data_IF_196815380370
#
_entry.id   IF_196815380370
#
_cell.length_a   1.000
_cell.length_b   1.000
_cell.length_c   1.000
_cell.angle_alpha   90.00
_cell.angle_beta   90.00
_cell.angle_gamma   90.00
#
_symmetry.space_group_name_H-M   'P 1'
#
loop_
_entity.id
_entity.type
_entity.pdbx_description
1 polymer ?
#
# COMPACT_ATOMS: atom_id res chain seq x y z
N UNK A 1 9.67 52.50 69.65
CA UNK A 1 8.80 51.19 69.51
C UNK A 1 7.85 51.97 68.86
N UNK A 2 7.62 51.72 67.66
CA UNK A 2 7.26 51.04 66.98
C UNK A 2 5.72 51.54 66.85
N UNK A 3 5.54 52.24 65.68
CA UNK A 3 3.75 52.78 65.32
C UNK A 3 3.85 51.97 63.69
N UNK A 4 3.22 51.29 63.40
CA UNK A 4 2.63 50.59 62.28
C UNK A 4 1.69 51.82 61.42
N UNK A 5 1.85 51.85 60.30
CA UNK A 5 0.71 52.51 59.02
C UNK A 5 0.68 51.82 58.00
N UNK A 6 -0.21 51.44 56.92
CA UNK A 6 -0.66 50.99 55.77
C UNK A 6 -0.74 52.42 54.92
N UNK A 7 -0.29 51.92 53.65
CA UNK A 7 -0.81 52.11 52.41
C UNK A 7 -0.17 52.81 51.19
N UNK A 8 -0.53 51.93 49.96
CA UNK A 8 -1.20 52.38 48.45
C UNK A 8 -0.15 53.25 47.68
N UNK A 9 0.30 52.93 46.57
CA UNK A 9 -0.53 53.58 45.04
C UNK A 9 -0.47 54.72 44.45
N UNK A 10 0.54 55.21 43.43
CA UNK A 10 0.66 55.98 43.02
C UNK A 10 1.40 56.20 41.68
N UNK A 11 1.21 55.51 40.11
CA UNK A 11 0.65 56.34 39.17
C UNK A 11 2.12 57.08 38.46
N UNK A 12 1.69 56.41 37.00
CA UNK A 12 2.20 57.45 35.81
C UNK A 12 3.56 57.75 35.58
N UNK A 13 3.75 57.58 33.93
CA UNK A 13 4.44 57.63 33.12
C UNK A 13 5.97 58.68 32.84
N UNK A 14 6.81 58.09 31.95
CA UNK A 14 7.33 58.56 31.14
C UNK A 14 8.06 57.76 29.90
N UNK A 15 7.25 58.06 28.50
CA UNK A 15 8.10 56.82 27.28
C UNK A 15 9.60 57.71 26.93
N UNK A 16 10.51 57.03 26.32
CA UNK A 16 11.59 57.13 25.48
C UNK A 16 11.89 56.17 24.31
N UNK A 17 11.88 56.32 23.18
CA UNK A 17 12.42 56.04 22.25
C UNK A 17 13.29 55.68 22.03
N UNK A 18 13.90 53.67 21.50
CA UNK A 18 14.96 53.39 21.33
C UNK A 18 15.01 52.38 20.73
N UNK A 19 15.67 52.75 18.99
CA UNK A 19 15.45 51.90 17.79
C UNK A 19 16.70 50.53 18.32
N UNK A 20 16.51 49.64 18.25
CA UNK A 20 17.16 48.05 18.23
C UNK A 20 17.97 48.25 16.96
N UNK A 21 19.20 48.36 16.79
CA UNK A 21 19.97 47.79 15.87
C UNK A 21 20.23 45.79 15.86
N UNK A 22 19.67 45.46 14.81
CA UNK A 22 20.07 44.14 14.63
C UNK A 22 21.59 43.54 14.20
N UNK A 23 22.16 42.71 15.15
CA UNK A 23 23.36 42.14 14.92
C UNK A 23 22.67 40.93 14.21
N UNK A 24 23.51 40.64 12.73
CA UNK A 24 22.98 39.33 12.12
C UNK A 24 23.34 37.98 12.57
N UNK A 25 21.60 37.24 12.46
CA UNK A 25 21.93 36.01 13.40
C UNK A 25 22.48 35.38 11.96
N UNK A 26 23.54 34.64 11.99
CA UNK A 26 23.75 33.28 11.57
C UNK A 26 23.25 31.84 11.45
N UNK A 27 22.12 31.87 10.53
CA UNK A 27 21.31 31.25 10.92
C UNK A 27 22.20 30.22 10.01
N UNK A 28 22.62 29.05 10.88
CA UNK A 28 23.25 27.34 10.47
C UNK A 28 21.91 26.70 9.20
N UNK A 29 22.46 25.88 8.03
CA UNK A 29 21.22 25.49 7.29
C UNK A 29 20.60 24.35 8.66
N UNK A 30 19.62 24.58 8.62
CA UNK A 30 18.55 23.54 8.84
C UNK A 30 18.77 21.93 8.22
N UNK A 31 19.67 21.24 8.72
CA UNK A 31 19.57 19.68 8.54
C UNK A 31 18.69 19.30 6.80
N UNK A 32 18.20 19.48 5.77
CA UNK A 32 16.83 18.80 5.12
C UNK A 32 17.02 17.55 5.53
N UNK A 33 15.51 17.53 6.43
CA UNK A 33 14.88 16.40 7.34
C UNK A 33 14.96 15.38 5.75
N UNK A 34 15.62 14.22 6.37
CA UNK A 34 15.09 12.88 5.27
C UNK A 34 13.36 12.77 5.16
N UNK A 35 12.74 12.76 3.96
CA UNK A 35 11.61 12.37 3.77
C UNK A 35 11.24 11.09 4.56
N UNK A 36 10.26 10.88 5.15
CA UNK A 36 9.80 9.64 5.62
C UNK A 36 8.38 9.39 5.41
N UNK A 37 8.59 7.79 5.10
CA UNK A 37 7.49 7.25 4.60
C UNK A 37 6.78 6.26 5.17
N UNK A 38 5.66 6.46 5.95
CA UNK A 38 5.03 5.94 7.17
C UNK A 38 4.14 4.94 6.42
N UNK A 39 4.38 3.54 6.96
CA UNK A 39 3.28 2.35 6.06
C UNK A 39 3.17 1.60 7.14
N UNK A 40 1.77 1.00 7.35
CA UNK A 40 1.31 -0.17 8.12
C UNK A 40 -0.27 -0.81 7.95
N UNK A 41 -0.64 -0.02 7.70
CA UNK A 41 -2.52 -0.10 7.16
C UNK A 41 -2.86 -0.38 6.07
N UNK A 42 -3.54 -1.23 5.73
CA UNK A 42 -4.13 -1.89 4.09
C UNK A 42 -4.66 -0.87 3.62
N UNK A 43 -4.98 0.43 4.37
CA UNK A 43 -6.23 1.40 3.94
C UNK A 43 -5.08 2.27 3.23
N UNK A 44 -3.13 2.57 3.78
CA UNK A 44 -2.37 3.35 3.01
C UNK A 44 -1.36 3.40 1.61
N UNK A 45 -1.65 4.51 1.40
CA UNK A 45 -0.58 4.33 0.09
C UNK A 45 0.48 3.58 -0.30
N UNK A 46 1.17 3.02 1.04
CA UNK A 46 2.35 2.91 1.15
C UNK A 46 2.22 0.81 1.80
N UNK A 47 0.89 0.55 2.10
CA UNK A 47 1.18 -0.97 2.63
C UNK A 47 1.74 -2.07 1.73
N UNK A 48 1.84 -2.24 0.62
CA UNK A 48 2.41 -2.83 -0.27
C UNK A 48 4.33 -3.45 0.77
N UNK A 49 4.46 -2.29 1.25
CA UNK A 49 6.01 -2.70 2.22
C UNK A 49 6.00 -3.42 3.19
N UNK A 50 4.36 -3.45 3.49
CA UNK A 50 4.02 -4.76 4.93
C UNK A 50 4.49 -5.76 4.03
N UNK A 51 4.83 -7.21 5.19
CA UNK A 51 4.87 -8.34 5.19
C UNK A 51 3.80 -9.01 4.90
N UNK A 52 2.71 -8.52 4.73
CA UNK A 52 0.96 -8.83 4.86
C UNK A 52 0.89 -8.91 3.38
N UNK A 53 1.06 -8.14 2.51
CA UNK A 53 0.95 -7.71 1.33
C UNK A 53 1.22 -8.08 0.26
N UNK A 54 0.01 -9.08 -0.51
CA UNK A 54 0.31 -10.46 -1.14
C UNK A 54 1.69 -10.09 -1.97
N UNK A 55 2.38 -11.07 -2.02
CA UNK A 55 3.83 -11.49 -2.86
C UNK A 55 3.71 -12.71 -2.95
N UNK A 56 3.64 -12.98 -3.73
CA UNK A 56 4.29 -14.71 -4.06
C UNK A 56 5.54 -14.84 -4.22
N UNK A 57 5.75 -15.92 -3.20
CA UNK A 57 7.71 -16.52 -3.14
C UNK A 57 6.89 -17.83 -2.89
N UNK A 58 8.26 -18.30 -3.91
CA UNK A 58 8.55 -19.14 -3.69
C UNK A 58 10.28 -19.43 -3.21
N UNK A 59 9.59 -20.91 -2.48
CA UNK A 59 11.07 -21.10 -1.56
C UNK A 59 11.17 -22.46 -1.08
N UNK A 60 12.13 -22.78 -1.89
CA UNK A 60 12.29 -24.50 -1.96
C UNK A 60 11.23 -25.14 -2.68
N UNK A 61 10.58 -25.80 -1.84
CA UNK A 61 8.97 -26.68 -2.80
C UNK A 61 7.85 -26.05 -2.30
N UNK A 62 7.85 -24.76 -1.44
CA UNK A 62 6.69 -23.81 -0.81
C UNK A 62 6.30 -22.46 -1.65
N UNK A 63 5.25 -22.12 -2.38
CA UNK A 63 4.93 -21.04 -2.89
C UNK A 63 3.90 -20.59 -1.74
N UNK A 64 4.75 -19.61 -1.53
CA UNK A 64 3.84 -18.58 -0.12
C UNK A 64 3.00 -17.41 -0.67
N UNK A 65 1.61 -17.04 -0.22
CA UNK A 65 1.13 -15.91 -0.89
C UNK A 65 1.58 -14.80 -0.50
N UNK A 66 2.50 -14.60 0.44
CA UNK A 66 3.11 -13.27 0.73
C UNK A 66 4.20 -13.50 1.59
N UNK A 67 5.26 -12.66 2.39
CA UNK A 67 6.22 -12.70 3.34
C UNK A 67 5.93 -13.08 4.78
N UNK A 68 4.70 -12.45 5.26
CA UNK A 68 4.30 -13.02 6.65
C UNK A 68 3.97 -13.88 6.60
N UNK A 69 3.40 -15.01 5.72
CA UNK A 69 3.62 -16.22 5.62
C UNK A 69 4.71 -17.01 5.30
N UNK A 70 5.82 -16.46 4.52
CA UNK A 70 6.74 -17.17 4.45
C UNK A 70 7.72 -17.15 5.50
N UNK A 71 7.53 -16.21 6.50
CA UNK A 71 8.25 -15.49 7.80
C UNK A 71 7.74 -16.73 8.75
N UNK A 72 6.36 -16.82 9.19
CA UNK A 72 5.85 -17.33 9.86
C UNK A 72 6.36 -18.97 9.51
N UNK A 73 5.72 -19.44 8.61
CA UNK A 73 6.42 -20.88 8.26
C UNK A 73 8.02 -21.21 8.24
N UNK A 74 8.86 -19.93 8.10
CA UNK A 74 10.18 -19.91 8.87
C UNK A 74 10.39 -20.92 10.15
N UNK A 75 9.41 -20.60 11.24
CA UNK A 75 9.66 -20.90 12.39
C UNK A 75 9.02 -22.48 12.68
N UNK A 76 8.71 -23.19 11.56
CA UNK A 76 8.23 -24.33 11.94
C UNK A 76 9.39 -25.58 10.54
N UNK A 77 10.41 -25.23 11.01
CA UNK A 77 11.33 -25.62 9.69
C UNK A 77 11.30 -27.63 9.71
N UNK A 78 11.14 -27.71 11.01
CA UNK A 78 11.97 -28.87 10.97
C UNK A 78 9.98 -29.87 11.06
N UNK A 79 9.06 -29.11 10.69
CA UNK A 79 7.59 -29.53 10.96
C UNK A 79 7.20 -29.25 9.22
N UNK A 80 7.15 -30.26 8.45
CA UNK A 80 7.15 -29.71 7.05
C UNK A 80 5.15 -29.99 7.34
N UNK A 81 4.59 -30.38 7.62
CA UNK A 81 3.30 -30.40 7.84
C UNK A 81 2.34 -29.51 8.48
N UNK A 82 3.33 -28.38 9.20
CA UNK A 82 3.09 -27.06 9.94
C UNK A 82 3.19 -26.13 8.83
N UNK A 83 4.07 -25.99 7.92
CA UNK A 83 4.66 -24.97 7.30
C UNK A 83 3.63 -25.50 6.18
N UNK A 84 3.06 -26.61 5.45
CA UNK A 84 2.26 -26.76 4.35
C UNK A 84 1.05 -26.31 4.98
N UNK A 85 0.77 -26.84 6.59
CA UNK A 85 -1.10 -25.91 6.89
C UNK A 85 -0.42 -24.55 6.82
N UNK A 86 0.73 -23.75 6.38
CA UNK A 86 0.28 -22.06 6.20
C UNK A 86 0.18 -21.84 5.26
N UNK A 87 0.96 -22.52 4.50
CA UNK A 87 1.00 -22.06 2.90
C UNK A 87 -0.98 -22.27 2.20
N UNK A 88 -1.69 -22.75 2.78
CA UNK A 88 -2.46 -23.87 2.28
C UNK A 88 -3.77 -22.52 3.39
N UNK A 89 -3.29 -21.99 4.09
CA UNK A 89 -4.44 -20.33 4.78
C UNK A 89 -4.87 -19.67 3.95
N UNK A 90 -6.23 -19.82 3.84
CA UNK A 90 -6.93 -19.11 3.26
C UNK A 90 -6.89 -17.40 3.19
N UNK A 91 -6.96 -17.15 5.00
CA UNK A 91 -7.08 -15.67 5.00
C UNK A 91 -4.91 -15.09 5.51
N UNK A 92 -4.36 -13.96 5.01
CA UNK A 92 -3.20 -13.67 5.41
C UNK A 92 -3.50 -13.54 6.79
N UNK A 93 -4.65 -13.07 7.81
CA UNK A 93 -4.59 -12.46 9.24
C UNK A 93 -4.47 -14.14 10.00
N UNK A 94 -5.04 -14.96 9.52
CA UNK A 94 -5.22 -16.35 10.32
C UNK A 94 -3.38 -16.96 10.31
N UNK A 95 -2.64 -16.83 9.67
CA UNK A 95 -1.05 -17.34 9.47
C UNK A 95 -0.35 -16.99 11.19
N UNK A 96 -0.89 -15.29 11.17
CA UNK A 96 -0.01 -15.53 12.45
C UNK A 96 -0.70 -16.08 13.87
N UNK A 97 -2.43 -16.41 13.68
CA UNK A 97 -2.82 -16.79 14.85
C UNK A 97 -2.06 -18.50 14.82
N UNK A 98 -3.02 -19.21 13.59
CA UNK A 98 -2.12 -20.51 13.56
C UNK A 98 -0.84 -20.55 13.85
N UNK A 99 0.15 -19.65 13.77
CA UNK A 99 1.51 -19.62 14.19
C UNK A 99 1.73 -19.62 15.78
N UNK A 100 1.33 -19.09 16.27
CA UNK A 100 0.65 -18.35 17.91
C UNK A 100 0.02 -20.13 18.64
N UNK A 101 -0.77 -20.61 17.54
CA UNK A 101 -1.42 -21.71 18.46
C UNK A 101 -0.38 -22.72 18.22
N UNK A 102 0.59 -22.50 17.41
CA UNK A 102 2.10 -23.94 17.44
C UNK A 102 3.43 -23.28 18.47
N UNK A 103 2.85 -22.54 18.81
CA UNK A 103 4.68 -21.74 19.91
C UNK A 103 5.20 -22.42 20.09
N UNK A 104 4.85 -24.42 20.99
CA UNK A 104 5.50 -24.77 21.57
C UNK A 104 6.59 -25.90 20.58
N UNK A 105 6.54 -25.48 19.28
CA UNK A 105 6.84 -26.35 17.84
C UNK A 105 8.20 -25.39 17.12
N UNK A 106 7.94 -23.54 17.90
CA UNK A 106 9.06 -22.62 17.86
C UNK A 106 10.33 -23.14 18.53
N UNK A 107 11.38 -23.07 17.59
CA UNK A 107 13.05 -23.01 18.10
C UNK A 107 13.18 -22.01 19.13
N UNK A 108 14.09 -22.26 20.14
CA UNK A 108 14.10 -21.34 20.92
C UNK A 108 15.54 -20.29 20.65
N UNK A 109 16.54 -20.93 19.27
CA UNK A 109 17.08 -19.90 18.87
C UNK A 109 15.88 -18.69 17.81
N UNK A 110 14.93 -19.02 17.82
CA UNK A 110 14.00 -18.15 16.96
C UNK A 110 14.05 -16.73 17.00
N UNK A 111 14.29 -16.13 18.12
CA UNK A 111 14.42 -14.80 18.48
C UNK A 111 15.93 -13.89 18.17
N UNK A 112 16.94 -15.11 17.60
CA UNK A 112 18.03 -14.41 17.51
C UNK A 112 18.53 -14.29 15.98
N UNK A 113 17.31 -14.94 15.19
CA UNK A 113 17.68 -15.34 13.90
C UNK A 113 16.47 -14.53 13.41
N UNK A 114 15.22 -14.34 13.67
CA UNK A 114 14.07 -13.46 13.21
C UNK A 114 14.41 -12.51 12.39
N UNK A 115 15.44 -11.27 12.82
CA UNK A 115 15.42 -10.55 11.51
C UNK A 115 16.65 -11.01 10.10
N UNK A 116 17.41 -12.09 10.63
CA UNK A 116 18.09 -12.68 9.30
C UNK A 116 17.05 -13.45 8.34
N UNK A 117 16.16 -14.12 8.74
CA UNK A 117 15.13 -14.34 8.29
C UNK A 117 13.73 -14.00 7.57
N UNK A 118 13.55 -12.66 7.98
CA UNK A 118 12.81 -11.24 7.57
C UNK A 118 13.64 -10.83 6.79
N UNK A 119 14.99 -10.57 6.63
CA UNK A 119 15.65 -9.68 5.75
C UNK A 119 15.75 -10.85 4.49
N UNK A 120 15.90 -12.06 4.34
CA UNK A 120 15.78 -13.08 3.62
C UNK A 120 14.93 -13.58 2.80
N UNK A 121 13.38 -13.37 3.50
CA UNK A 121 11.91 -13.26 2.91
C UNK A 121 11.71 -12.12 2.13
N UNK A 122 12.36 -10.54 2.61
CA UNK A 122 12.43 -9.62 2.04
C UNK A 122 12.69 -9.47 0.70
N UNK A 123 14.47 -10.34 1.19
CA UNK A 123 14.90 -10.17 -0.67
C UNK A 123 14.27 -11.29 -1.51
N UNK A 124 13.76 -12.19 -0.84
CA UNK A 124 12.83 -13.17 -2.31
C UNK A 124 11.92 -12.02 -2.59
N UNK A 125 10.97 -11.86 -1.55
CA UNK A 125 9.71 -10.82 -1.98
C UNK A 125 10.01 -9.97 -2.97
N UNK A 126 11.09 -9.08 -2.98
CA UNK A 126 11.64 -8.13 -4.12
C UNK A 126 12.56 -8.64 -5.34
N UNK A 127 12.98 -9.27 -5.05
CA UNK A 127 13.59 -10.17 -6.33
C UNK A 127 12.91 -10.83 -7.29
N UNK A 128 11.93 -12.00 -6.51
CA UNK A 128 10.98 -12.71 -7.29
C UNK A 128 9.77 -11.84 -7.64
N UNK A 129 9.49 -10.22 -7.50
CA UNK A 129 8.27 -9.28 -8.11
C UNK A 129 8.38 -8.35 -8.44
N UNK A 130 9.11 -8.41 -9.52
CA UNK A 130 9.57 -7.06 -10.43
C UNK A 130 8.81 -5.54 -10.07
N UNK A 131 8.02 -5.56 -10.00
CA UNK A 131 6.70 -4.53 -9.95
C UNK A 131 6.95 -3.83 -8.27
N UNK A 132 6.61 -4.49 -7.61
CA UNK A 132 7.54 -4.33 -6.28
C UNK A 132 8.77 -3.68 -5.53
N UNK A 133 9.96 -4.69 -6.68
CA UNK A 133 11.20 -3.94 -6.58
C UNK A 133 11.30 -2.58 -7.58
N UNK A 134 10.70 -2.67 -8.39
CA UNK A 134 10.55 -1.05 -8.45
C UNK A 134 9.96 -0.03 -7.66
N UNK A 135 8.73 -0.48 -7.20
CA UNK A 135 8.35 0.39 -6.16
C UNK A 135 9.30 0.52 -4.76
N UNK A 136 9.78 -0.40 -4.44
CA UNK A 136 10.34 -0.27 -3.26
C UNK A 136 11.62 1.04 -3.70
N UNK A 137 12.17 0.46 -4.64
CA UNK A 137 13.10 1.78 -5.36
C UNK A 137 12.84 3.16 -5.53
N UNK A 138 11.47 3.20 -6.51
CA UNK A 138 11.12 3.79 -5.88
C UNK A 138 10.51 5.27 -4.74
N UNK A 139 11.16 4.52 -3.81
CA UNK A 139 10.76 5.23 -2.40
C UNK A 139 12.20 6.06 -2.33
N UNK A 140 13.10 6.10 -3.11
CA UNK A 140 14.39 6.82 -3.10
C UNK A 140 14.89 6.90 -2.15
N UNK A 141 15.54 8.02 -1.17
CA UNK A 141 16.04 7.76 0.02
C UNK A 141 15.31 7.88 1.32
N UNK A 142 14.03 8.03 1.23
CA UNK A 142 13.32 8.18 1.84
C UNK A 142 13.41 7.04 3.29
N UNK A 143 13.24 7.76 4.50
CA UNK A 143 13.52 6.47 5.49
C UNK A 143 11.50 6.22 5.88
N UNK A 144 11.77 4.78 5.81
CA UNK A 144 10.26 3.53 6.05
C UNK A 144 10.80 3.11 7.24
N UNK A 145 9.26 3.83 7.59
CA UNK A 145 8.49 3.59 9.03
C UNK A 145 7.29 2.75 9.49
N UNK A 146 8.03 1.41 9.62
CA UNK A 146 6.34 0.38 9.62
C UNK A 146 5.70 1.15 10.88
N UNK A 147 4.33 1.12 11.27
CA UNK A 147 3.52 2.23 11.84
C UNK A 147 2.57 0.44 12.19
N UNK A 148 3.02 0.06 13.84
CA UNK A 148 2.32 -0.69 14.49
C UNK A 148 1.94 -0.09 15.70
N UNK A 149 0.42 -0.41 16.17
CA UNK A 149 0.29 0.22 17.91
C UNK A 149 0.35 -1.24 18.77
N UNK A 150 0.84 -2.04 18.10
CA UNK A 150 1.14 -3.68 19.10
C UNK A 150 2.48 -4.16 19.07
N UNK A 151 3.55 -4.21 18.01
CA UNK A 151 4.73 -4.71 17.58
C UNK A 151 5.41 -3.22 17.43
N UNK A 152 6.14 -3.26 18.75
CA UNK A 152 7.49 -2.36 19.09
C UNK A 152 8.95 -3.02 18.78
N UNK A 153 9.06 -3.83 18.24
CA UNK A 153 10.01 -4.39 17.28
C UNK A 153 10.17 -4.82 16.07
N UNK A 154 9.42 -4.83 15.41
CA UNK A 154 9.31 -5.06 14.08
C UNK A 154 8.50 -3.10 13.97
N UNK A 155 7.94 -2.02 14.15
CA UNK A 155 7.54 -1.08 14.04
C UNK A 155 8.00 -0.23 15.18
N UNK A 156 7.15 1.07 14.67
CA UNK A 156 6.68 2.02 15.95
C UNK A 156 5.56 2.51 15.77
N UNK A 157 5.06 3.18 17.12
CA UNK A 157 3.82 3.66 17.44
C UNK A 157 3.43 5.17 16.67
N UNK A 158 2.75 5.81 16.92
CA UNK A 158 2.15 6.99 16.07
C UNK A 158 3.16 8.13 16.29
N UNK A 159 3.79 7.66 17.87
CA UNK A 159 4.77 8.87 18.55
C UNK A 159 6.20 8.26 18.24
N UNK A 160 6.36 7.80 17.60
CA UNK A 160 8.03 7.02 17.42
C UNK A 160 8.33 5.83 18.35
N UNK A 161 7.94 5.60 19.06
CA UNK A 161 8.02 4.94 20.58
C UNK A 161 8.31 2.82 19.53
N UNK A 162 9.58 2.23 19.63
CA UNK A 162 9.67 1.22 18.84
C UNK A 162 10.79 1.00 18.35
N UNK A 163 11.32 0.26 17.74
CA UNK A 163 12.05 -0.30 16.86
C UNK A 163 12.95 0.05 15.42
N UNK A 164 11.43 -0.14 14.54
CA UNK A 164 10.89 -0.34 12.93
C UNK A 164 12.64 -1.02 12.34
N UNK A 165 12.61 -2.50 13.35
CA UNK A 165 13.47 -3.50 12.61
C UNK A 165 12.90 -3.22 10.87
N UNK A 166 11.58 -3.38 10.93
CA UNK A 166 11.08 -3.71 9.21
C UNK A 166 11.52 -2.56 8.33
N UNK A 167 11.28 -1.15 8.65
CA UNK A 167 12.00 -0.33 8.33
C UNK A 167 13.23 -0.23 7.96
N UNK A 168 13.81 -0.38 8.51
CA UNK A 168 15.61 -0.67 8.32
C UNK A 168 16.22 -1.62 7.35
N UNK A 169 15.45 -2.96 7.52
CA UNK A 169 15.38 -3.92 6.66
C UNK A 169 15.07 -3.71 5.40
N UNK A 170 13.95 -2.75 4.82
CA UNK A 170 13.67 -2.88 3.58
C UNK A 170 14.51 -1.62 3.57
N UNK A 171 15.47 -0.64 4.09
CA UNK A 171 16.28 0.41 3.86
C UNK A 171 17.49 -0.95 2.90
N UNK A 172 17.81 -1.52 4.07
CA UNK A 172 18.37 -2.54 3.78
C UNK A 172 18.84 -3.12 2.18
N UNK A 173 17.12 -3.48 2.41
CA UNK A 173 17.11 -4.54 0.97
C UNK A 173 17.23 -3.60 -0.48
N UNK A 174 16.53 -2.48 -0.60
CA UNK A 174 16.84 -1.36 -1.13
C UNK A 174 18.27 -1.34 -1.50
N UNK A 175 19.17 -0.70 -0.94
CA UNK A 175 20.43 -0.44 -1.21
C UNK A 175 21.11 -1.60 -1.86
N UNK A 176 20.72 -2.96 -1.20
CA UNK A 176 21.56 -4.09 -1.95
C UNK A 176 20.52 -4.27 -3.56
N UNK A 177 19.64 -4.16 -3.79
CA UNK A 177 18.74 -4.03 -4.93
C UNK A 177 19.40 -2.85 -6.23
N UNK A 178 19.53 -1.70 -5.48
CA UNK A 178 20.07 -0.78 -6.13
C UNK A 178 21.73 -0.84 -6.68
N UNK A 179 22.89 -1.44 -6.04
CA UNK A 179 23.90 -2.13 -5.98
C UNK A 179 24.31 -3.33 -6.89
N UNK A 180 23.22 -4.43 -6.51
CA UNK A 180 23.47 -5.74 -7.31
C UNK A 180 22.34 -6.36 -7.49
N UNK A 181 21.47 -5.27 -8.33
CA UNK A 181 20.23 -5.84 -9.39
C UNK A 181 20.44 -7.22 -10.27
N UNK A 182 21.55 -7.67 -10.66
CA UNK A 182 21.77 -8.77 -11.83
C UNK A 182 22.24 -10.03 -11.02
N UNK A 183 23.20 -10.04 -9.88
CA UNK A 183 23.70 -11.36 -9.18
C UNK A 183 22.83 -11.93 -8.04
N UNK A 184 21.79 -10.80 -7.62
CA UNK A 184 21.48 -11.70 -6.75
C UNK A 184 20.29 -12.76 -7.22
N UNK A 185 19.74 -12.21 -8.25
CA UNK A 185 19.06 -13.36 -9.56
C UNK A 185 19.49 -14.73 -9.48
N UNK A 186 20.67 -14.80 -9.70
CA UNK A 186 22.24 -15.98 -9.76
C UNK A 186 21.90 -16.72 -8.07
N UNK A 187 22.14 -15.70 -6.46
CA UNK A 187 22.28 -16.46 -6.16
C UNK A 187 20.87 -17.03 -5.10
N UNK A 188 19.64 -16.59 -5.56
CA UNK A 188 18.15 -16.62 -5.11
C UNK A 188 18.42 -17.61 -6.34
N UNK A 189 17.77 -19.06 -6.50
CA UNK A 189 17.23 -19.91 -7.78
C UNK A 189 15.77 -19.34 -8.05
N UNK A 190 15.66 -18.39 -9.26
CA UNK A 190 14.37 -18.49 -9.47
C UNK A 190 13.72 -19.83 -9.82
N UNK A 191 12.22 -19.86 -8.78
CA UNK A 191 11.31 -20.87 -9.01
C UNK A 191 10.67 -21.10 -10.69
N UNK A 192 11.12 -22.08 -11.22
CA UNK A 192 10.21 -22.50 -12.38
C UNK A 192 8.70 -22.01 -12.18
N UNK A 193 7.75 -21.76 -10.80
CA UNK A 193 6.49 -21.50 -10.87
C UNK A 193 6.60 -20.17 -10.89
N UNK A 194 7.14 -19.74 -11.74
CA UNK A 194 6.74 -17.80 -12.05
C UNK A 194 5.08 -17.86 -12.95
N UNK A 195 4.18 -17.54 -11.61
CA UNK A 195 2.87 -17.47 -12.25
C UNK A 195 3.23 -16.01 -13.56
N UNK A 196 2.41 -16.11 -14.84
CA UNK A 196 3.06 -15.37 -15.52
C UNK A 196 2.56 -13.84 -14.59
N UNK A 197 3.21 -12.92 -15.03
CA UNK A 197 2.84 -11.63 -14.39
C UNK A 197 1.42 -10.85 -14.05
N UNK A 198 1.13 -11.00 -12.86
CA UNK A 198 -0.32 -10.36 -12.43
C UNK A 198 0.37 -9.41 -11.11
N UNK A 199 -0.02 -7.99 -12.03
CA UNK A 199 -0.11 -6.73 -11.04
C UNK A 199 -0.56 -7.42 -9.51
N UNK A 200 0.33 -7.55 -8.71
CA UNK A 200 -0.04 -7.82 -7.44
C UNK A 200 -0.86 -6.69 -6.71
N UNK A 201 -2.08 -6.25 -7.27
CA UNK A 201 -2.71 -5.34 -6.77
C UNK A 201 -3.25 -5.84 -5.56
N UNK A 202 -3.34 -5.37 -4.01
CA UNK A 202 -4.05 -6.01 -3.59
C UNK A 202 -5.35 -5.70 -3.29
N UNK A 203 -6.21 -6.20 -3.22
CA UNK A 203 -7.45 -5.66 -2.92
C UNK A 203 -7.89 -6.59 -1.50
N UNK A 204 -8.22 -5.81 -0.44
CA UNK A 204 -8.87 -5.98 1.04
C UNK A 204 -9.82 -7.14 1.15
N UNK A 205 -10.42 -7.64 0.37
CA UNK A 205 -11.71 -8.50 0.68
C UNK A 205 -11.75 -9.88 1.65
N UNK A 206 -11.61 -9.37 2.64
CA UNK A 206 -12.29 -10.46 3.62
C UNK A 206 -13.06 -9.61 4.53
N UNK A 207 -14.07 -8.89 4.32
CA UNK A 207 -15.04 -8.36 4.99
C UNK A 207 -15.31 -9.14 6.05
N UNK A 208 -15.53 -8.74 7.06
CA UNK A 208 -16.57 -9.02 7.94
C UNK A 208 -17.94 -9.24 7.31
N UNK A 209 -18.99 -10.22 7.60
CA UNK A 209 -20.48 -10.29 6.77
C UNK A 209 -21.46 -9.27 7.10
N UNK A 210 -21.00 -8.53 7.51
CA UNK A 210 -22.09 -7.68 8.46
C UNK A 210 -23.04 -6.91 7.74
N UNK A 211 -22.85 -6.55 6.84
CA UNK A 211 -23.82 -5.35 6.18
C UNK A 211 -24.83 -5.96 4.74
N UNK A 212 -24.81 -7.37 3.98
CA UNK A 212 -25.75 -7.55 3.35
C UNK A 212 -27.27 -7.86 3.74
N UNK A 213 -27.58 -7.27 3.11
CA UNK A 213 -29.55 -7.84 3.24
C UNK A 213 -30.03 -8.72 2.56
N UNK A 214 -30.39 -9.81 3.30
CA UNK A 214 -30.96 -11.02 2.91
C UNK A 214 -31.43 -10.48 1.28
N UNK A 215 -30.94 -11.28 0.52
CA UNK A 215 -31.76 -12.06 -0.91
C UNK A 215 -31.12 -10.49 -1.68
N UNK A 216 -30.05 -9.85 -1.56
CA UNK A 216 -29.30 -8.87 -2.34
C UNK A 216 -28.00 -9.41 -2.85
N UNK A 217 -27.69 -9.43 -4.10
CA UNK A 217 -25.93 -9.94 -4.69
C UNK A 217 -25.20 -9.49 -3.69
N UNK A 218 -24.13 -10.65 -3.42
CA UNK A 218 -23.43 -10.36 -2.63
C UNK A 218 -22.47 -10.58 -2.93
N UNK A 219 -20.91 -9.15 -2.68
CA UNK A 219 -19.94 -9.54 -3.12
C UNK A 219 -18.67 -10.78 -2.86
N UNK A 220 -18.94 -11.31 -3.72
CA UNK A 220 -17.68 -12.27 -3.07
C UNK A 220 -16.59 -11.78 -2.86
N UNK A 221 -15.74 -11.70 -4.63
CA UNK A 221 -14.17 -11.51 -4.78
C UNK A 221 -13.90 -10.40 -5.93
N UNK A 222 -13.22 -9.57 -5.92
CA UNK A 222 -12.54 -8.75 -7.04
C UNK A 222 -11.75 -9.13 -7.30
N UNK A 223 -11.15 -9.31 -8.31
CA UNK A 223 -9.90 -9.67 -9.26
C UNK A 223 -9.37 -8.37 -9.82
N UNK A 224 -8.33 -7.97 -9.98
CA UNK A 224 -7.71 -7.02 -11.09
C UNK A 224 -6.82 -7.54 -11.74
N UNK A 225 -6.77 -6.92 -13.23
CA UNK A 225 -5.76 -7.96 -14.05
C UNK A 225 -5.32 -6.47 -14.97
N UNK A 226 -4.32 -6.35 -14.88
CA UNK A 226 -3.73 -5.24 -15.95
C UNK A 226 -4.08 -6.05 -17.01
N UNK A 227 -4.61 -5.19 -18.08
CA UNK A 227 -5.12 -5.11 -19.73
C UNK A 227 -3.50 -5.79 -20.50
N UNK A 228 -2.42 -5.24 -20.00
CA UNK A 228 -1.02 -5.54 -20.74
C UNK A 228 -0.38 -5.84 -19.57
N UNK A 229 -0.32 -7.27 -19.94
CA UNK A 229 0.50 -8.13 -18.98
C UNK A 229 1.89 -7.74 -18.50
N UNK A 230 2.39 -6.78 -19.14
CA UNK A 230 4.08 -6.30 -18.87
C UNK A 230 3.94 -4.32 -19.31
N UNK A 231 2.62 -4.50 -18.34
CA UNK A 231 3.07 -2.39 -18.27
C UNK A 231 4.05 -2.12 -17.68
N UNK A 232 5.30 -1.41 -18.09
CA UNK A 232 5.95 -0.95 -17.54
C UNK A 232 6.04 0.16 -16.23
N UNK A 233 6.82 -0.36 -15.37
CA UNK A 233 6.90 0.62 -14.53
C UNK A 233 7.45 2.33 -14.49
N UNK A 234 7.66 1.99 -16.17
CA UNK A 234 8.34 3.76 -16.97
C UNK A 234 7.03 4.23 -16.83
N UNK A 235 5.29 3.44 -17.08
CA UNK A 235 4.50 4.55 -17.65
C UNK A 235 4.22 5.64 -16.51
N UNK A 236 3.65 6.84 -17.00
CA UNK A 236 3.60 8.35 -16.28
C UNK A 236 2.42 7.98 -15.08
N UNK A 237 1.44 7.06 -15.03
CA UNK A 237 0.81 7.06 -13.73
C UNK A 237 0.35 5.48 -14.05
N UNK A 238 -0.17 4.93 -12.87
CA UNK A 238 -0.02 3.54 -12.90
C UNK A 238 -1.17 3.19 -11.27
N UNK A 239 -1.99 2.02 -11.35
CA UNK A 239 -2.88 1.75 -10.80
C UNK A 239 -1.92 1.25 -9.53
N UNK A 240 -2.08 1.90 -8.42
CA UNK A 240 -1.33 1.71 -7.16
C UNK A 240 -2.03 0.45 -6.14
N UNK A 241 -3.39 0.50 -5.89
CA UNK A 241 -4.22 -0.59 -5.07
C UNK A 241 -5.82 -0.01 -5.17
N UNK A 242 -6.69 -1.47 -4.78
CA UNK A 242 -7.38 -1.09 -4.92
C UNK A 242 -8.00 -1.66 -3.21
N UNK A 243 -8.84 -0.90 -2.32
CA UNK A 243 -9.38 -1.39 -1.54
C UNK A 243 -10.97 -1.11 -1.85
N UNK A 244 -11.44 -1.78 -1.13
CA UNK A 244 -13.17 -1.54 -0.90
C UNK A 244 -13.56 -1.36 0.61
N UNK A 245 -14.73 -0.26 1.10
CA UNK A 245 -15.08 0.15 2.38
C UNK A 245 -15.81 -1.56 3.13
N UNK A 246 -16.74 -1.25 4.32
CA UNK A 246 -17.16 -1.72 4.58
C UNK A 246 -19.15 -0.86 4.17
N UNK A 247 -18.86 -0.83 3.32
CA UNK A 247 -20.08 -0.29 2.26
C UNK A 247 -20.34 -0.79 1.40
N UNK A 248 -21.21 -1.59 0.69
CA UNK A 248 -21.38 -2.36 -0.49
C UNK A 248 -21.09 -1.56 -2.23
N UNK A 249 -19.88 -2.08 -2.81
CA UNK A 249 -19.74 -1.62 -3.95
C UNK A 249 -18.91 0.12 -4.07
N UNK A 250 -18.47 -0.18 -2.71
CA UNK A 250 -17.89 1.61 -2.67
C UNK A 250 -16.44 1.15 -2.57
N UNK A 251 -15.37 1.22 -3.53
CA UNK A 251 -14.21 1.01 -3.84
C UNK A 251 -13.03 2.67 -4.05
N UNK A 252 -11.82 1.98 -3.29
CA UNK A 252 -11.39 3.61 -3.19
C UNK A 252 -9.96 2.77 -4.20
N UNK A 253 -9.67 3.40 -5.26
CA UNK A 253 -9.06 2.96 -5.90
C UNK A 253 -7.67 3.75 -6.05
N UNK A 254 -6.36 3.27 -5.55
CA UNK A 254 -5.23 4.37 -5.19
C UNK A 254 -4.60 4.71 -6.61
N UNK A 255 -4.00 5.77 -7.25
CA UNK A 255 -3.34 5.92 -8.54
C UNK A 255 -2.19 6.64 -8.64
N UNK A 256 -0.84 5.55 -8.87
CA UNK A 256 0.37 6.46 -8.56
C UNK A 256 0.95 6.87 -9.58
N UNK A 257 1.34 8.09 -9.85
CA UNK A 257 1.90 9.07 -10.50
C UNK A 257 2.91 9.64 -10.26
N UNK A 258 4.28 9.53 -10.92
CA UNK A 258 5.38 10.15 -11.45
C UNK A 258 5.29 11.74 -11.61
N UNK A 259 6.06 12.58 -10.60
CA UNK A 259 6.06 14.02 -10.71
C UNK A 259 6.41 14.45 -11.95
N UNK A 260 7.75 13.91 -12.68
CA UNK A 260 7.62 14.46 -13.85
C UNK A 260 6.57 14.59 -14.83
N UNK A 261 5.50 12.87 -14.84
CA UNK A 261 4.14 13.65 -15.57
C UNK A 261 3.16 14.48 -15.03
N UNK A 262 3.46 15.11 -14.21
CA UNK A 262 1.96 16.03 -13.38
C UNK A 262 2.66 16.92 -13.56
N UNK A 263 3.46 17.21 -13.85
CA UNK A 263 4.23 18.86 -14.43
C UNK A 263 4.13 19.05 -15.95
N UNK A 264 3.71 18.08 -16.51
CA UNK A 264 3.99 17.91 -18.14
C UNK A 264 2.85 17.68 -18.91
N UNK A 265 2.13 16.63 -18.37
CA UNK A 265 1.10 16.08 -18.83
C UNK A 265 -0.48 16.66 -18.14
N UNK A 266 -1.40 17.50 -19.09
CA UNK A 266 -2.29 18.44 -19.05
C UNK A 266 -3.45 17.07 -17.71
N UNK A 267 -4.10 18.05 -17.44
CA UNK A 267 -5.28 16.84 -16.02
C UNK A 267 -5.27 15.69 -16.37
N UNK A 268 -4.86 14.96 -15.71
CA UNK A 268 -4.62 13.38 -15.28
C UNK A 268 -6.24 12.70 -15.08
N UNK A 269 -6.52 11.95 -16.23
CA UNK A 269 -7.72 11.68 -15.93
C UNK A 269 -8.15 9.83 -15.48
N UNK A 270 -8.95 9.87 -14.66
CA UNK A 270 -9.66 8.19 -14.56
C UNK A 270 -10.55 7.81 -15.03
N UNK A 271 -10.80 7.03 -15.88
CA UNK A 271 -12.11 6.77 -16.30
C UNK A 271 -12.64 5.50 -15.92
N UNK A 272 -13.40 5.08 -15.35
CA UNK A 272 -14.32 4.02 -15.38
C UNK A 272 -15.30 3.65 -15.95
N UNK A 273 -15.05 2.56 -16.34
CA UNK A 273 -16.17 2.12 -17.54
C UNK A 273 -16.69 0.57 -17.44
N UNK A 274 -17.81 0.74 -17.85
CA UNK A 274 -18.41 -1.21 -17.74
C UNK A 274 -19.55 -0.87 -18.70
N UNK A 275 -19.81 -1.78 -19.60
CA UNK A 275 -20.74 -2.32 -20.44
C UNK A 275 -21.31 -3.83 -20.11
N UNK A 276 -22.11 -3.60 -19.56
CA UNK A 276 -23.10 -5.13 -19.39
C UNK A 276 -24.02 -5.58 -20.74
N UNK A 277 -23.24 -6.77 -21.05
CA UNK A 277 -24.08 -7.00 -21.69
C UNK A 277 -25.92 -7.61 -21.84
N UNK A 278 -26.37 -6.92 -23.04
CA UNK A 278 -28.17 -7.55 -22.14
C UNK A 278 -28.33 -8.50 -21.91
N UNK A 279 -28.55 -8.24 -20.45
CA UNK A 279 -29.72 -9.50 -19.86
C UNK A 279 -30.78 -9.68 -19.85
N UNK A 280 -31.16 -10.77 -20.41
CA UNK A 280 -33.31 -11.07 -20.99
C UNK A 280 -33.32 -11.96 -19.35
N UNK A 281 -34.42 -11.32 -18.74
CA UNK A 281 -34.59 -11.58 -17.46
C UNK A 281 -35.33 -13.31 -17.90
N UNK A 282 -35.53 -13.72 -17.12
CA UNK A 282 -36.54 -15.29 -17.50
C UNK A 282 -37.56 -15.34 -17.93
N UNK A 283 -38.45 -14.28 -17.78
CA UNK A 283 -39.31 -14.27 -18.87
C UNK A 283 -39.59 -13.19 -19.86
N UNK A 284 -38.54 -12.98 -20.52
CA UNK A 284 -38.15 -12.20 -21.77
C UNK A 284 -37.89 -10.83 -21.77
N UNK A 285 -38.11 -9.66 -20.12
CA UNK A 285 -37.74 -8.99 -20.66
C UNK A 285 -36.73 -7.89 -20.64
N UNK A 286 -35.86 -7.40 -21.73
CA UNK A 286 -34.84 -7.09 -21.24
C UNK A 286 -34.65 -6.20 -20.03
N UNK A 287 -33.22 -6.75 -19.43
CA UNK A 287 -32.80 -5.98 -18.25
C UNK A 287 -31.51 -4.77 -18.29
N UNK A 288 -32.33 -3.98 -18.82
CA UNK A 288 -30.62 -3.02 -19.16
C UNK A 288 -30.04 -2.32 -17.50
N UNK A 289 -28.69 -3.49 -17.64
CA UNK A 289 -28.45 -2.91 -16.13
C UNK A 289 -27.53 -1.90 -16.21
N UNK A 290 -27.83 -0.69 -17.24
CA UNK A 290 -27.18 0.58 -17.16
C UNK A 290 -25.43 0.30 -17.36
N UNK A 291 -25.25 1.23 -18.40
CA UNK A 291 -24.19 1.70 -18.21
C UNK A 291 -23.26 2.70 -17.67
N UNK A 292 -22.14 2.04 -17.17
CA UNK A 292 -21.62 2.85 -16.34
C UNK A 292 -20.49 3.52 -17.11
N UNK A 293 -20.42 4.66 -16.56
CA UNK A 293 -19.58 5.89 -17.03
C UNK A 293 -18.80 6.97 -15.86
N UNK A 294 -17.75 6.38 -15.23
CA UNK A 294 -17.30 7.70 -14.34
C UNK A 294 -16.11 8.45 -14.81
N UNK A 295 -16.08 9.49 -14.57
CA UNK A 295 -14.30 10.07 -14.89
C UNK A 295 -13.74 11.00 -14.06
N UNK A 296 -12.49 10.82 -13.22
CA UNK A 296 -12.28 11.64 -12.14
C UNK A 296 -11.05 12.66 -12.41
N UNK A 297 -10.85 13.60 -12.25
CA UNK A 297 -9.62 14.09 -12.80
C UNK A 297 -8.81 14.27 -11.36
N UNK A 298 -7.61 13.84 -11.46
CA UNK A 298 -6.52 13.51 -10.55
C UNK A 298 -6.00 14.95 -10.07
N UNK A 299 -6.13 16.02 -8.93
CA UNK A 299 -5.68 17.19 -8.70
C UNK A 299 -5.74 16.92 -7.37
N UNK A 300 -4.93 18.19 -6.25
CA UNK A 300 -5.26 18.52 -5.05
C UNK A 300 -5.72 18.27 -3.95
N UNK A 301 -7.28 18.24 -4.33
CA UNK A 301 -8.22 17.06 -3.72
C UNK A 301 -8.44 15.60 -3.40
N UNK A 302 -7.25 14.85 -4.39
CA UNK A 302 -7.20 13.66 -4.54
C UNK A 302 -5.85 13.09 -3.81
N UNK A 303 -5.10 13.81 -3.54
CA UNK A 303 -3.65 14.16 -3.16
C UNK A 303 -3.62 13.03 -2.04
N UNK A 304 -3.13 12.21 -1.69
CA UNK A 304 -3.51 11.41 -0.46
C UNK A 304 -1.82 10.99 0.45
N UNK A 305 -0.95 11.53 -0.82
CA UNK A 305 0.59 11.03 -0.37
C UNK A 305 1.36 11.54 -1.43
N UNK A 306 2.39 12.19 -1.14
CA UNK A 306 3.66 12.28 -1.97
C UNK A 306 4.82 12.01 -1.00
N UNK A 307 5.79 11.57 -1.87
CA UNK A 307 7.22 10.86 -1.53
C UNK A 307 7.84 11.44 -2.58
N UNK A 308 8.96 12.29 -1.81
CA UNK A 308 9.88 13.31 -2.32
C UNK A 308 11.36 12.05 -2.87
N UNK A 309 11.76 11.86 -3.49
CA UNK A 309 13.03 11.41 -4.07
C UNK A 309 13.50 11.46 -5.43
N UNK A 310 14.49 10.76 -6.14
CA UNK A 310 15.08 10.97 -7.11
C UNK A 310 14.11 10.90 -8.52
N UNK A 311 13.11 10.40 -8.37
CA UNK A 311 11.88 10.79 -8.58
C UNK A 311 10.36 11.24 -7.98
N UNK A 312 9.89 12.30 -7.69
CA UNK A 312 8.83 12.43 -7.06
C UNK A 312 7.57 11.51 -7.35
N UNK A 313 7.03 10.67 -6.38
CA UNK A 313 5.72 10.23 -6.61
C UNK A 313 4.38 10.58 -5.66
N UNK A 314 3.76 10.61 -6.66
CA UNK A 314 2.31 11.22 -5.49
C UNK A 314 1.20 10.27 -5.96
N UNK A 315 0.94 9.45 -4.91
CA UNK A 315 -0.22 8.71 -4.88
C UNK A 315 -1.83 10.10 -4.34
N UNK A 316 -3.01 9.32 -5.75
CA UNK A 316 -3.87 9.96 -5.24
C UNK A 316 -4.70 9.07 -5.32
N UNK A 317 -6.02 9.11 -4.38
CA UNK A 317 -6.98 8.57 -4.09
C UNK A 317 -8.38 8.50 -4.83
N UNK A 318 -9.03 7.50 -5.53
CA UNK A 318 -10.12 7.94 -6.05
C UNK A 318 -11.08 7.05 -5.43
N UNK A 319 -12.47 7.43 -5.09
CA UNK A 319 -13.62 7.06 -4.74
C UNK A 319 -14.55 6.51 -6.00
N UNK A 320 -15.01 5.16 -6.25
CA UNK A 320 -15.84 4.63 -7.02
C UNK A 320 -16.97 3.62 -6.40
N UNK A 321 -18.02 4.67 -6.55
CA UNK A 321 -19.58 3.52 -6.38
C UNK A 321 -20.01 3.24 -7.39
N UNK A 322 -20.01 1.58 -7.62
CA UNK A 322 -20.44 0.64 -8.15
C UNK A 322 -21.50 0.65 -8.02
N UNK A 323 -22.81 0.54 -9.05
CA UNK A 323 -24.09 -0.60 -8.86
C UNK A 323 -23.64 -1.66 -9.07
N UNK A 324 -24.53 -2.37 -7.94
CA UNK A 324 -24.47 -4.23 -7.96
C UNK A 324 -24.23 -4.37 -9.18
N UNK A 325 -23.30 -5.35 -9.66
CA UNK A 325 -23.09 -5.81 -11.00
C UNK A 325 -22.26 -7.61 -10.89
N UNK A 326 -22.27 -8.22 -11.69
CA UNK A 326 -21.25 -9.08 -12.06
C UNK A 326 -20.54 -8.48 -13.36
N UNK A 327 -19.25 -8.95 -13.67
CA UNK A 327 -18.55 -8.14 -14.92
C UNK A 327 -17.41 -7.69 -14.39
N UNK A 328 -17.33 -6.81 -15.64
CA UNK A 328 -16.08 -6.22 -15.90
C UNK A 328 -15.73 -5.34 -16.04
N UNK A 329 -15.15 -3.72 -14.98
CA UNK A 329 -14.94 -3.02 -15.04
C UNK A 329 -13.91 -2.35 -15.41
N UNK A 330 -13.65 -1.55 -16.59
CA UNK A 330 -12.41 -1.09 -17.44
C UNK A 330 -12.41 0.07 -16.67
N UNK A 331 -10.89 0.02 -16.66
CA UNK A 331 -10.19 1.52 -16.05
C UNK A 331 -9.23 1.98 -16.96
N UNK A 332 -8.92 3.15 -17.17
CA UNK A 332 -8.20 4.23 -18.00
C UNK A 332 -7.34 5.38 -17.57
N UNK A 333 -6.47 5.22 -17.47
CA UNK A 333 -5.61 6.29 -16.96
C UNK A 333 -5.29 7.19 -18.19
N UNK A 334 -5.99 8.36 -18.73
CA UNK A 334 -5.48 9.15 -19.72
C UNK A 334 -4.92 10.44 -19.21
N UNK A 335 -3.82 11.23 -20.23
CA UNK A 335 -3.21 11.95 -19.93
C UNK A 335 -4.19 13.63 -20.16
N UNK A 336 -5.80 13.61 -20.67
CA UNK A 336 -6.54 14.54 -20.77
C UNK A 336 -7.57 13.30 -20.92
N UNK A 337 -8.54 14.76 -20.62
CA UNK A 337 -10.22 13.89 -20.63
C UNK A 337 -10.75 13.87 -22.25
N UNK A 338 -10.44 14.81 -22.86
CA UNK A 338 -10.15 14.12 -24.62
C UNK A 338 -9.42 13.34 -25.17
N UNK A 339 -8.88 12.92 -24.35
CA UNK A 339 -7.68 11.64 -24.87
C UNK A 339 -8.45 10.52 -25.43
N UNK A 340 -8.31 9.85 -26.51
CA UNK A 340 -9.23 8.93 -27.26
C UNK A 340 -8.50 7.69 -26.25
N UNK A 341 -9.50 6.80 -25.83
CA UNK A 341 -9.60 5.62 -25.46
C UNK A 341 -8.53 4.40 -26.11
N UNK A 342 -7.36 3.85 -25.46
CA UNK A 342 -6.42 2.70 -26.14
C UNK A 342 -7.27 1.84 -26.21
N UNK A 343 -6.78 1.21 -27.13
CA UNK A 343 -7.89 -0.26 -27.51
C UNK A 343 -7.72 -1.31 -26.34
N UNK A 344 -7.38 -1.51 -25.86
CA UNK A 344 -7.28 -2.02 -24.11
C UNK A 344 -7.37 -1.15 -23.41
N UNK A 345 -7.96 -1.34 -22.22
CA UNK A 345 -7.85 -0.89 -20.86
C UNK A 345 -6.45 -1.20 -20.24
N UNK A 346 -6.07 0.45 -19.27
CA UNK A 346 -4.91 0.03 -18.31
C UNK A 346 -5.13 -1.36 -17.42
N UNK A 347 -5.87 -1.22 -17.07
CA UNK A 347 -6.61 -2.78 -15.83
C UNK A 347 -8.85 -3.18 -15.91
N UNK A 348 -8.37 -4.00 -15.65
CA UNK A 348 -9.67 -4.81 -15.92
C UNK A 348 -9.94 -4.99 -14.23
N UNK A 349 -11.13 -4.40 -13.74
CA UNK A 349 -11.38 -5.20 -12.72
C UNK A 349 -12.92 -6.06 -12.30
N UNK A 350 -12.37 -7.14 -12.28
CA UNK A 350 -13.53 -8.51 -12.28
C UNK A 350 -13.92 -8.55 -11.12
N UNK A 351 -15.80 -8.15 -11.12
CA UNK A 351 -16.32 -8.37 -9.47
C UNK A 351 -16.85 -9.82 -9.77
N UNK A 352 -17.09 -10.47 -9.00
CA UNK A 352 -18.28 -11.64 -9.00
C UNK A 352 -18.81 -11.95 -7.90
N UNK A 353 -20.38 -12.04 -8.17
CA UNK A 353 -21.41 -12.12 -7.03
C UNK A 353 -21.68 -13.47 -6.81
N UNK A 354 -22.03 -13.89 -5.93
CA UNK A 354 -23.28 -15.08 -5.06
C UNK A 354 -24.65 -14.40 -5.02
N UNK A 355 -25.72 -15.02 -5.70
CA UNK A 355 -26.98 -15.14 -5.19
C UNK A 355 -26.83 -14.98 -3.52
N UNK A 356 -27.70 -14.78 -2.77
CA UNK A 356 -28.40 -14.39 -1.38
C UNK A 356 -28.50 -15.69 -1.11
#
# INVERSE_FOLDING_TARGET
>A
METIEVVAMSEVSSERSATPTEEPVVVEPEAAKTPAIRFGSATEPFFFLSNSFPSRIAFGAFGFPNAEAAFQAAKFREHPTLQLAIVNTKWPGDVIDKARDWIDYVPEDWEERRLSVTKEVLMLKYTQNDQLQARLLQTGDAELIYTSRIDDYFGQDRHGHGQNHLGNILMNVRAILRTHPGELSECFKSSTCRPTSRSTVWCMSHTSEKWYPLGTKRLQAVTIEPAVEDASASSYAFLHSISHGNQPWRFEVLIQVRAAAATGAGDLWVHFHRYDDVRYSPYGHRVDPGNFDKQVQLSSENLKATAKGGADVLIYGVHVDLPPHDGETKIYILPSKSATRPEQPNYTLSVTTAAA
#
